data_IF_437997327653
#
_entry.id   IF_437997327653
#
_cell.length_a   1.000
_cell.length_b   1.000
_cell.length_c   1.000
_cell.angle_alpha   90.00
_cell.angle_beta   90.00
_cell.angle_gamma   90.00
#
_symmetry.space_group_name_H-M   'P 1'
#
loop_
_entity.id
_entity.type
_entity.pdbx_description
1 polymer ?
#
# COMPACT_ATOMS: atom_id res chain seq x y z
N UNK A 1 43.19 7.59 -65.41
CA UNK A 1 41.28 8.29 -65.14
C UNK A 1 40.39 6.95 -64.55
N UNK A 2 40.55 7.37 -63.31
CA UNK A 2 40.73 8.47 -62.41
C UNK A 2 39.95 8.98 -61.43
N UNK A 3 38.56 8.16 -62.15
CA UNK A 3 37.14 8.92 -61.13
C UNK A 3 36.09 8.20 -60.48
N UNK A 4 36.37 7.12 -60.45
CA UNK A 4 35.13 5.93 -59.87
C UNK A 4 35.67 5.59 -58.28
N UNK A 5 37.02 5.63 -58.05
CA UNK A 5 37.71 5.34 -56.85
C UNK A 5 37.24 6.23 -55.73
N UNK A 6 36.86 7.86 -56.17
CA UNK A 6 37.04 9.25 -55.24
C UNK A 6 35.24 9.13 -54.49
N UNK A 7 34.32 8.34 -55.47
CA UNK A 7 32.83 8.81 -55.05
C UNK A 7 33.07 7.57 -53.41
N UNK A 8 33.72 6.15 -53.68
CA UNK A 8 33.32 5.79 -52.61
C UNK A 8 34.15 5.83 -50.97
N UNK A 9 35.07 6.83 -51.17
CA UNK A 9 35.67 6.86 -50.00
C UNK A 9 35.28 8.12 -49.65
N UNK A 10 34.94 9.08 -50.46
CA UNK A 10 33.96 10.51 -49.61
C UNK A 10 32.97 9.94 -48.74
N UNK A 11 31.73 8.78 -49.49
CA UNK A 11 30.74 8.61 -48.89
C UNK A 11 31.28 7.76 -47.05
N UNK A 12 32.42 6.78 -47.54
CA UNK A 12 32.82 6.08 -46.57
C UNK A 12 33.19 7.31 -45.08
N UNK A 13 34.08 8.36 -45.29
CA UNK A 13 34.37 9.25 -44.45
C UNK A 13 33.42 10.06 -43.83
N UNK A 14 32.27 10.68 -44.38
CA UNK A 14 31.19 11.34 -44.28
C UNK A 14 30.71 10.22 -42.87
N UNK A 15 29.98 9.18 -43.65
CA UNK A 15 29.67 8.32 -42.64
C UNK A 15 30.44 7.98 -40.85
N UNK A 16 31.69 7.83 -40.85
CA UNK A 16 32.58 7.52 -39.69
C UNK A 16 32.30 8.94 -39.05
N UNK A 17 32.13 10.62 -39.43
CA UNK A 17 32.14 11.64 -38.88
C UNK A 17 30.90 11.95 -38.36
N UNK A 18 29.92 11.43 -38.75
CA UNK A 18 28.30 11.30 -38.24
C UNK A 18 28.29 9.85 -36.88
N UNK A 19 28.97 8.64 -37.46
CA UNK A 19 28.30 7.47 -36.33
C UNK A 19 29.43 7.57 -35.24
N UNK A 20 30.36 7.74 -35.15
CA UNK A 20 31.21 8.02 -34.44
C UNK A 20 30.96 8.95 -33.04
N UNK A 21 30.67 9.96 -33.17
CA UNK A 21 29.64 10.84 -31.93
C UNK A 21 28.70 10.07 -31.49
N UNK A 22 28.10 9.95 -32.49
CA UNK A 22 26.78 8.82 -32.00
C UNK A 22 26.89 7.88 -31.43
N UNK A 23 27.90 7.27 -32.07
CA UNK A 23 28.46 5.87 -30.86
C UNK A 23 29.24 5.88 -29.47
N UNK A 24 29.96 7.10 -29.49
CA UNK A 24 30.65 7.68 -28.57
C UNK A 24 29.50 7.85 -27.37
N UNK A 25 28.82 8.90 -27.78
CA UNK A 25 27.45 9.33 -27.15
C UNK A 25 26.70 8.28 -26.31
N UNK A 26 26.32 7.62 -27.25
CA UNK A 26 25.58 6.14 -26.83
C UNK A 26 26.13 5.22 -25.72
N UNK A 27 27.10 5.52 -25.75
CA UNK A 27 28.16 4.54 -25.40
C UNK A 27 28.75 5.15 -23.47
N UNK A 28 28.75 6.21 -24.07
CA UNK A 28 28.95 7.32 -22.68
C UNK A 28 28.03 7.23 -21.86
N UNK A 29 26.26 7.39 -22.36
CA UNK A 29 25.12 7.36 -21.90
C UNK A 29 25.14 5.85 -21.33
N UNK A 30 25.27 4.95 -21.65
CA UNK A 30 25.28 3.32 -20.97
C UNK A 30 26.00 3.21 -19.89
N UNK A 31 27.67 3.48 -20.66
CA UNK A 31 28.40 3.62 -19.18
C UNK A 31 28.14 4.45 -17.61
N UNK A 32 27.25 5.67 -18.06
CA UNK A 32 26.72 6.38 -17.07
C UNK A 32 25.63 6.03 -16.31
N UNK A 33 24.82 4.90 -17.20
CA UNK A 33 23.31 4.42 -16.75
C UNK A 33 23.77 2.88 -16.15
N UNK A 34 24.95 2.20 -16.45
CA UNK A 34 25.55 1.01 -15.86
C UNK A 34 26.08 1.44 -14.40
N UNK A 35 26.91 2.77 -14.85
CA UNK A 35 27.58 2.99 -13.53
C UNK A 35 26.69 3.64 -12.17
N UNK A 36 25.17 4.17 -12.75
CA UNK A 36 24.33 4.63 -12.08
C UNK A 36 23.58 3.41 -11.40
N UNK A 37 23.29 2.12 -12.10
CA UNK A 37 22.48 1.28 -11.53
C UNK A 37 23.29 0.27 -10.79
N UNK A 38 24.36 0.23 -10.81
CA UNK A 38 25.75 -0.26 -9.48
C UNK A 38 25.49 0.28 -8.73
N UNK A 39 24.95 2.09 -8.79
CA UNK A 39 25.24 2.69 -7.23
C UNK A 39 23.80 2.57 -6.81
N UNK A 40 23.48 2.04 -7.34
CA UNK A 40 21.46 1.90 -6.96
C UNK A 40 21.51 0.37 -6.31
N UNK A 41 22.35 -0.31 -7.26
CA UNK A 41 22.13 -1.68 -6.41
C UNK A 41 22.80 -1.96 -5.44
N UNK A 42 24.29 -1.23 -5.17
CA UNK A 42 25.30 -0.96 -3.64
C UNK A 42 24.28 -0.27 -3.26
N UNK A 43 23.47 0.60 -3.06
CA UNK A 43 22.91 1.49 -1.99
C UNK A 43 21.32 0.27 -1.33
N UNK A 44 20.51 -0.41 -2.16
CA UNK A 44 20.11 -1.51 -1.78
C UNK A 44 20.45 -2.43 -1.18
N UNK A 45 21.60 -2.97 -1.81
CA UNK A 45 22.46 -4.43 -1.37
C UNK A 45 22.97 -3.51 0.21
N UNK A 46 23.04 -2.33 1.07
CA UNK A 46 23.89 -1.73 2.03
C UNK A 46 22.49 -1.46 2.72
N UNK A 47 21.58 -0.97 2.47
CA UNK A 47 20.25 -1.18 3.02
C UNK A 47 19.73 -2.27 3.16
N UNK A 48 19.39 -3.55 2.25
CA UNK A 48 19.12 -4.86 3.05
C UNK A 48 20.33 -5.35 4.02
N UNK A 49 21.17 -5.02 3.53
CA UNK A 49 22.17 -5.42 4.95
C UNK A 49 22.36 -4.84 6.03
N UNK A 50 22.47 -3.24 5.95
CA UNK A 50 21.98 -2.55 7.35
C UNK A 50 20.75 -3.08 7.98
N UNK A 51 19.62 -3.05 7.77
CA UNK A 51 18.39 -4.08 7.65
C UNK A 51 18.16 -5.55 8.32
N UNK A 52 19.51 -6.01 7.97
CA UNK A 52 20.14 -7.71 8.22
C UNK A 52 20.76 -7.35 9.41
N UNK A 53 21.21 -6.21 9.73
CA UNK A 53 22.64 -6.47 10.93
C UNK A 53 21.89 -6.54 12.05
N UNK A 54 20.83 -6.96 12.86
CA UNK A 54 20.00 -6.87 13.98
C UNK A 54 20.35 -8.24 14.54
N UNK A 55 21.46 -8.59 15.49
CA UNK A 55 21.28 -9.90 15.71
C UNK A 55 20.28 -9.72 17.14
N UNK A 56 19.62 -10.50 17.24
CA UNK A 56 19.11 -11.30 18.46
C UNK A 56 17.89 -12.15 18.12
N UNK A 57 17.98 -13.62 18.02
CA UNK A 57 17.17 -14.69 17.90
C UNK A 57 16.54 -14.45 19.45
N UNK A 58 15.52 -13.75 19.28
CA UNK A 58 14.18 -13.81 20.62
C UNK A 58 13.11 -14.98 19.67
N UNK A 59 13.04 -15.99 20.15
CA UNK A 59 12.34 -17.35 20.07
C UNK A 59 10.99 -16.74 20.73
N UNK A 60 10.63 -15.67 20.02
CA UNK A 60 9.24 -15.03 20.11
C UNK A 60 8.08 -15.47 18.62
N UNK A 61 6.65 -15.19 19.00
CA UNK A 61 5.43 -15.76 18.78
C UNK A 61 6.21 -15.01 17.23
N UNK A 62 6.20 -14.85 15.76
CA UNK A 62 6.83 -14.60 15.02
C UNK A 62 5.62 -13.72 13.62
N UNK A 63 4.74 -14.62 14.31
CA UNK A 63 3.50 -14.05 13.36
C UNK A 63 2.13 -14.20 14.41
N UNK A 64 1.32 -13.17 13.91
CA UNK A 64 0.03 -13.08 14.12
C UNK A 64 -1.13 -13.26 13.36
N UNK A 65 -2.00 -13.73 13.44
CA UNK A 65 -3.31 -13.30 12.81
C UNK A 65 -4.34 -12.62 13.34
N UNK A 66 -4.67 -11.80 12.69
CA UNK A 66 -6.06 -10.88 13.12
C UNK A 66 -6.84 -10.77 12.49
N UNK A 67 -8.11 -10.44 13.55
CA UNK A 67 -9.38 -10.34 13.10
C UNK A 67 -9.91 -8.99 13.89
N UNK A 68 -10.42 -7.71 12.74
CA UNK A 68 -10.50 -6.88 13.65
C UNK A 68 -12.79 -7.02 13.95
N UNK A 69 -13.21 -7.13 14.69
CA UNK A 69 -14.43 -7.24 15.13
C UNK A 69 -15.64 -5.81 14.98
N UNK A 70 -14.79 -5.02 14.78
CA UNK A 70 -15.60 -3.82 14.48
C UNK A 70 -16.13 -3.42 13.00
N UNK A 71 -15.08 -3.82 12.19
CA UNK A 71 -15.38 -4.39 10.68
C UNK A 71 -16.82 -5.38 10.39
N UNK A 72 -17.00 -6.55 11.65
CA UNK A 72 -17.97 -7.51 11.66
C UNK A 72 -19.34 -6.82 11.82
N UNK A 73 -19.17 -6.07 12.85
CA UNK A 73 -20.53 -5.22 12.94
C UNK A 73 -21.07 -4.49 11.36
N UNK A 74 -20.50 -4.40 10.63
CA UNK A 74 -20.88 -3.96 9.74
C UNK A 74 -20.67 -4.89 8.28
N UNK A 75 -20.83 -6.32 8.89
CA UNK A 75 -21.10 -7.19 7.71
C UNK A 75 -19.79 -7.41 7.33
N UNK A 76 -18.26 -7.00 7.10
CA UNK A 76 -17.34 -6.78 6.32
C UNK A 76 -16.18 -7.81 7.02
N UNK A 77 -16.70 -9.02 6.14
CA UNK A 77 -15.24 -9.99 6.37
C UNK A 77 -13.68 -9.10 6.58
N UNK A 78 -13.06 -9.43 7.29
CA UNK A 78 -11.62 -8.56 7.26
C UNK A 78 -10.52 -10.16 8.31
N UNK A 79 -9.78 -10.24 7.48
CA UNK A 79 -8.89 -10.63 7.86
C UNK A 79 -6.90 -10.13 7.76
N UNK A 80 -6.31 -10.23 8.73
CA UNK A 80 -4.73 -9.29 8.96
C UNK A 80 -3.53 -10.91 9.72
N UNK A 81 -2.59 -10.71 9.00
CA UNK A 81 -1.31 -10.69 9.31
C UNK A 81 -0.65 -10.02 9.81
N UNK A 82 0.24 -10.36 10.90
CA UNK A 82 1.61 -9.35 11.42
C UNK A 82 2.52 -10.50 11.57
N UNK A 83 3.84 -10.08 11.44
CA UNK A 83 4.96 -10.09 11.21
C UNK A 83 6.21 -9.82 12.03
N UNK A 84 6.80 -9.86 13.38
CA UNK A 84 7.43 -9.77 14.23
C UNK A 84 8.84 -9.83 13.78
N UNK A 85 9.56 -9.39 13.20
CA UNK A 85 11.34 -9.55 12.89
C UNK A 85 12.08 -8.73 13.56
N UNK A 86 11.60 -7.89 15.03
CA UNK A 86 12.48 -7.60 15.75
C UNK A 86 11.76 -7.78 17.32
N UNK A 87 12.23 -7.48 18.79
CA UNK A 87 11.87 -7.22 19.48
C UNK A 87 10.54 -6.00 20.31
N UNK A 88 10.35 -5.23 19.24
CA UNK A 88 9.76 -4.03 19.02
C UNK A 88 9.23 -4.05 17.91
N UNK A 89 9.50 -4.49 16.82
CA UNK A 89 8.99 -4.21 15.52
C UNK A 89 7.92 -5.20 15.13
N UNK A 90 7.03 -4.46 14.33
CA UNK A 90 6.46 -5.54 13.25
C UNK A 90 5.42 -4.42 12.06
N UNK A 91 5.54 -5.74 11.20
CA UNK A 91 4.52 -5.31 10.07
C UNK A 91 3.20 -6.29 9.84
N UNK A 92 2.35 -5.40 9.60
CA UNK A 92 0.90 -6.13 9.80
C UNK A 92 0.15 -5.34 8.46
N UNK A 93 -0.01 -6.13 7.69
CA UNK A 93 -1.41 -6.78 6.53
C UNK A 93 -2.70 -6.70 6.68
N UNK A 94 -3.57 -5.89 6.38
CA UNK A 94 -5.04 -6.50 6.54
C UNK A 94 -5.88 -5.75 5.42
N UNK A 95 -6.68 -7.14 5.06
CA UNK A 95 -7.34 -7.05 3.77
C UNK A 95 -9.04 -7.36 4.49
N UNK A 96 -9.50 -6.44 3.76
CA UNK A 96 -11.06 -6.15 4.46
C UNK A 96 -11.93 -6.76 2.94
N UNK A 97 -13.15 -7.08 2.93
CA UNK A 97 -13.40 -7.42 1.82
C UNK A 97 -15.52 -7.21 1.92
N UNK A 98 -16.02 -6.87 1.72
CA UNK A 98 -17.48 -6.61 1.75
C UNK A 98 -18.36 -6.90 0.35
N UNK A 99 -18.83 -7.84 -0.43
CA UNK A 99 -19.42 -7.84 -1.53
C UNK A 99 -21.08 -7.51 -1.67
N UNK A 100 -21.83 -7.31 -0.18
CA UNK A 100 -23.16 -7.89 -0.02
C UNK A 100 -23.83 -6.14 -0.60
N UNK A 101 -25.13 -6.58 -1.01
CA UNK A 101 -25.86 -5.86 -1.57
C UNK A 101 -27.31 -5.85 -0.31
N UNK A 102 -27.63 -5.36 0.18
CA UNK A 102 -28.36 -5.38 1.38
C UNK A 102 -29.98 -5.29 0.65
N UNK A 103 -31.25 -5.61 1.66
CA UNK A 103 -32.30 -5.28 1.43
C UNK A 103 -32.77 -3.80 0.88
N UNK A 104 -33.75 -3.60 0.28
CA UNK A 104 -33.91 -2.07 -0.25
C UNK A 104 -32.40 -2.06 -1.36
N UNK A 105 -31.59 -2.70 -1.66
CA UNK A 105 -30.84 -2.23 -3.08
C UNK A 105 -29.79 -1.45 -2.35
N UNK A 106 -29.34 -2.05 -0.91
CA UNK A 106 -28.56 -1.01 -0.32
C UNK A 106 -27.34 -1.32 -0.55
N UNK A 107 -25.60 -0.78 -0.91
CA UNK A 107 -24.69 -1.52 -1.93
C UNK A 107 -23.43 -0.41 -0.90
N UNK A 108 -22.87 -1.88 0.02
CA UNK A 108 -21.67 -1.64 1.05
C UNK A 108 -20.66 -2.15 0.31
N UNK A 109 -20.22 -2.20 -0.91
CA UNK A 109 -19.48 -3.17 -1.56
C UNK A 109 -17.91 -2.47 -1.41
N UNK A 110 -17.23 -3.31 -0.96
CA UNK A 110 -15.88 -2.78 -0.80
C UNK A 110 -14.89 -3.82 -0.90
N UNK A 111 -13.75 -3.12 -1.29
CA UNK A 111 -12.07 -3.87 -0.61
C UNK A 111 -10.93 -3.33 -0.91
N UNK A 112 -10.40 -3.19 0.63
CA UNK A 112 -9.55 -2.60 0.75
C UNK A 112 -8.57 -3.00 1.81
N UNK A 113 -7.81 -2.71 1.44
CA UNK A 113 -6.28 -3.11 2.03
C UNK A 113 -5.48 -2.21 3.03
N UNK A 114 -4.82 -2.67 4.19
CA UNK A 114 -4.13 -1.44 4.96
C UNK A 114 -2.34 -2.27 5.10
N UNK A 115 -1.79 -1.71 4.90
CA UNK A 115 -0.17 -1.91 5.51
C UNK A 115 0.32 -1.59 6.52
N UNK A 116 0.46 -1.67 7.32
CA UNK A 116 1.21 -0.71 8.80
C UNK A 116 2.39 -1.46 9.65
N UNK A 117 3.68 -0.55 9.45
CA UNK A 117 4.77 -0.54 10.08
C UNK A 117 4.72 -0.18 11.35
N UNK A 118 4.96 -1.16 13.00
CA UNK A 118 4.49 -1.01 14.25
C UNK A 118 5.50 -0.47 14.90
N UNK A 119 5.64 -0.01 15.74
CA UNK A 119 6.86 0.40 16.96
C UNK A 119 6.21 0.08 17.91
N UNK A 120 6.40 -1.14 19.05
CA UNK A 120 6.21 -1.38 20.38
C UNK A 120 7.17 -1.11 21.41
N UNK A 121 6.43 -0.27 22.54
CA UNK A 121 7.23 0.21 23.56
C UNK A 121 7.51 -0.80 24.29
N UNK A 122 6.79 -1.90 24.36
CA UNK A 122 7.13 -2.70 25.05
C UNK A 122 7.57 -3.97 24.05
N UNK A 123 7.72 -5.39 24.25
CA UNK A 123 7.77 -6.85 23.31
C UNK A 123 7.00 -6.85 22.27
N UNK A 124 7.26 -6.75 21.01
CA UNK A 124 5.98 -7.19 20.13
C UNK A 124 4.25 -7.81 20.79
N UNK A 125 3.46 -7.92 20.57
CA UNK A 125 2.70 -8.16 21.06
C UNK A 125 1.69 -8.09 22.14
N UNK A 126 2.71 -6.83 22.75
CA UNK A 126 2.32 -6.89 24.14
C UNK A 126 2.71 -5.19 24.50
N UNK A 127 1.09 -4.74 24.95
CA UNK A 127 1.37 -3.27 25.98
C UNK A 127 1.21 -2.29 24.79
N UNK A 128 1.41 -0.76 24.72
CA UNK A 128 1.20 0.05 23.58
C UNK A 128 2.01 -0.10 22.63
N UNK A 129 1.56 0.24 21.20
CA UNK A 129 2.25 0.07 20.15
C UNK A 129 2.06 1.77 19.17
N UNK A 130 3.07 2.28 18.35
CA UNK A 130 2.43 3.41 17.29
C UNK A 130 2.95 2.94 15.96
N UNK A 131 2.03 3.52 14.76
CA UNK A 131 1.95 2.80 13.93
C UNK A 131 2.25 3.93 12.85
N UNK A 132 2.67 3.50 11.37
CA UNK A 132 2.32 4.20 10.89
C UNK A 132 1.56 3.36 9.46
N UNK A 133 0.79 3.79 8.72
CA UNK A 133 0.15 3.00 8.03
C UNK A 133 -0.29 3.53 6.65
N UNK A 134 -0.43 2.52 5.70
CA UNK A 134 -0.87 2.89 3.92
C UNK A 134 -1.97 2.23 3.88
N UNK A 135 -3.02 2.94 3.30
CA UNK A 135 -4.78 2.11 3.25
C UNK A 135 -4.42 2.10 1.69
N UNK A 136 -5.40 1.56 0.98
CA UNK A 136 -6.18 1.75 -0.31
C UNK A 136 -6.92 0.48 -0.84
N UNK A 137 -8.25 1.12 -1.34
CA UNK A 137 -9.04 0.09 -1.86
C UNK A 137 -9.90 1.00 -2.61
N UNK A 138 -10.95 -0.13 -3.37
CA UNK A 138 -12.20 0.35 -4.34
C UNK A 138 -13.42 -0.13 -3.50
N UNK A 139 -14.21 1.22 -3.33
CA UNK A 139 -15.23 1.28 -2.81
C UNK A 139 -16.89 1.51 -3.89
N UNK A 140 -18.07 0.75 -3.48
CA UNK A 140 -19.08 1.25 -4.31
C UNK A 140 -20.26 1.18 -3.44
N UNK A 141 -20.75 2.52 -2.79
CA UNK A 141 -21.36 2.74 -2.01
C UNK A 141 -23.03 3.38 -2.12
N UNK A 142 -24.21 3.10 -1.99
CA UNK A 142 -25.23 3.60 -2.53
C UNK A 142 -26.26 3.16 -1.51
N UNK A 143 -27.33 4.10 -1.33
CA UNK A 143 -28.72 3.92 -0.56
C UNK A 143 -28.56 3.41 0.42
N UNK A 144 -27.70 4.17 1.37
CA UNK A 144 -27.28 3.80 2.87
C UNK A 144 -27.92 4.90 3.72
N UNK A 145 -28.79 4.71 4.36
CA UNK A 145 -28.94 5.63 5.53
C UNK A 145 -28.15 6.91 6.03
N UNK A 146 -27.30 7.24 5.39
CA UNK A 146 -26.49 7.69 6.00
C UNK A 146 -26.45 9.09 4.98
N UNK A 147 -26.03 10.84 5.39
CA UNK A 147 -26.38 11.54 4.51
C UNK A 147 -26.01 11.32 2.93
N UNK A 148 -25.39 11.58 2.15
CA UNK A 148 -25.77 11.87 0.78
C UNK A 148 -25.89 10.81 -0.16
N UNK A 149 -25.58 9.29 0.87
CA UNK A 149 -25.52 8.22 0.11
C UNK A 149 -26.59 7.56 0.57
N UNK A 150 -27.82 8.51 0.91
CA UNK A 150 -29.38 8.03 0.79
C UNK A 150 -29.73 8.18 -1.08
N UNK A 151 -29.84 9.12 -1.67
CA UNK A 151 -29.80 9.51 -2.68
C UNK A 151 -29.04 9.25 -4.08
N UNK A 152 -27.86 9.51 -3.18
CA UNK A 152 -26.77 8.65 -4.59
C UNK A 152 -25.75 7.28 -4.07
N UNK A 153 -25.57 6.74 -5.07
CA UNK A 153 -24.22 5.98 -5.59
C UNK A 153 -22.93 6.75 -5.94
N UNK A 154 -22.07 6.35 -4.83
CA UNK A 154 -20.80 6.58 -4.93
C UNK A 154 -19.47 5.23 -4.80
N UNK A 155 -19.08 5.20 -6.73
CA UNK A 155 -18.38 4.67 -6.82
C UNK A 155 -16.62 5.09 -6.92
N UNK A 156 -15.95 4.40 -6.70
CA UNK A 156 -14.51 4.82 -6.75
C UNK A 156 -13.28 4.15 -5.68
N UNK A 157 -12.07 4.69 -5.80
CA UNK A 157 -10.90 4.48 -4.96
C UNK A 157 -10.31 5.55 -4.06
N UNK A 158 -10.08 5.03 -2.90
CA UNK A 158 -9.64 5.63 -2.36
C UNK A 158 -8.20 5.12 -1.68
N UNK A 159 -6.98 5.88 -1.73
CA UNK A 159 -5.34 6.20 -0.93
C UNK A 159 -5.26 6.84 0.02
N UNK A 160 -3.92 6.30 0.80
CA UNK A 160 -3.62 7.15 1.89
C UNK A 160 -2.63 6.40 2.67
N UNK A 161 -3.21 7.39 3.39
CA UNK A 161 -1.92 6.74 4.50
C UNK A 161 -2.48 7.42 6.51
N UNK A 162 -1.75 7.45 7.56
CA UNK A 162 -1.82 7.65 8.44
C UNK A 162 -1.01 7.32 9.90
N UNK A 163 -1.10 7.55 11.45
CA UNK A 163 -0.79 7.14 12.02
C UNK A 163 -1.85 6.27 12.99
N UNK A 164 -0.82 5.35 13.68
CA UNK A 164 -1.94 4.79 14.31
C UNK A 164 -1.42 4.51 15.81
N UNK A 165 -2.15 4.68 16.49
CA UNK A 165 -1.67 4.22 18.20
C UNK A 165 -2.74 3.15 18.64
N UNK A 166 -1.92 2.17 19.53
CA UNK A 166 -2.73 1.03 19.55
C UNK A 166 -2.65 0.50 21.25
N UNK A 167 -2.97 -0.81 21.71
CA UNK A 167 -2.73 -1.33 22.97
C UNK A 167 -3.16 -2.98 22.49
N UNK A 168 -2.71 -3.99 23.46
CA UNK A 168 -2.31 -5.10 23.02
C UNK A 168 -2.35 -6.09 24.55
N UNK A 169 -3.76 -6.15 25.01
CA UNK A 169 -3.86 -7.04 26.12
C UNK A 169 -3.76 -8.79 25.57
N UNK A 170 -2.68 -9.72 26.53
CA UNK A 170 -2.57 -10.67 26.15
C UNK A 170 -3.45 -11.48 27.44
N UNK A 171 -4.57 -12.07 26.51
CA UNK A 171 -5.37 -12.83 27.43
C UNK A 171 -5.17 -14.47 27.69
N UNK A 172 -4.21 -15.09 26.81
CA UNK A 172 -4.22 -16.14 26.81
C UNK A 172 -2.56 -16.47 26.08
N UNK A 173 -2.00 -17.60 26.34
CA UNK A 173 -0.33 -18.13 25.56
C UNK A 173 -0.40 -17.77 24.11
N UNK A 174 -1.51 -17.89 23.29
CA UNK A 174 -2.07 -17.67 21.63
C UNK A 174 -2.80 -16.61 21.58
N UNK A 175 -3.84 -16.00 22.35
CA UNK A 175 -4.64 -15.12 22.05
C UNK A 175 -4.77 -13.66 22.72
N UNK A 176 -4.95 -12.50 21.96
CA UNK A 176 -4.39 -11.17 22.69
C UNK A 176 -5.65 -10.35 21.81
N UNK A 177 -5.81 -9.51 22.75
CA UNK A 177 -7.23 -8.46 22.33
C UNK A 177 -6.36 -7.15 21.77
N UNK A 178 -6.54 -6.59 20.92
CA UNK A 178 -6.54 -5.06 20.63
C UNK A 178 -7.08 -4.19 20.44
N UNK A 179 -6.77 -3.26 20.85
CA UNK A 179 -7.34 -1.88 20.18
C UNK A 179 -6.95 -0.90 19.67
N UNK A 180 -7.12 -0.35 18.45
CA UNK A 180 -6.33 0.38 17.77
C UNK A 180 -7.50 1.74 17.21
N UNK A 181 -6.65 3.05 17.27
CA UNK A 181 -7.16 4.13 16.69
C UNK A 181 -6.52 4.77 15.48
N UNK A 182 -6.43 5.33 14.27
CA UNK A 182 -5.83 5.97 13.82
C UNK A 182 -6.29 7.25 13.03
N UNK A 183 -5.37 8.04 12.41
CA UNK A 183 -5.75 9.40 12.25
C UNK A 183 -4.77 9.38 10.96
N UNK A 184 -5.33 9.61 9.60
CA UNK A 184 -4.46 10.00 8.62
C UNK A 184 -5.59 10.66 7.55
N UNK A 185 -4.34 11.00 5.95
CA UNK A 185 -5.10 11.35 4.91
C UNK A 185 -5.52 10.43 3.85
N UNK A 186 -6.52 10.56 3.31
CA UNK A 186 -6.93 9.90 2.58
C UNK A 186 -7.12 10.49 1.14
N UNK A 187 -6.49 10.58 -0.01
CA UNK A 187 -6.92 10.81 -1.00
C UNK A 187 -7.75 9.80 -1.67
N UNK A 188 -9.39 10.78 -2.17
CA UNK A 188 -10.66 10.04 -2.54
C UNK A 188 -10.91 10.26 -4.23
N UNK A 189 -11.31 9.40 -5.05
CA UNK A 189 -11.31 9.70 -6.31
C UNK A 189 -12.73 8.88 -6.79
N UNK A 190 -13.63 9.70 -6.85
CA UNK A 190 -14.88 8.91 -7.01
C UNK A 190 -15.95 9.54 -8.18
N UNK A 191 -16.96 8.95 -9.00
CA UNK A 191 -17.73 8.89 -9.87
C UNK A 191 -19.65 9.03 -8.86
N UNK A 192 -20.09 10.05 -8.98
CA UNK A 192 -21.21 10.37 -8.19
C UNK A 192 -22.50 9.96 -9.29
N UNK A 193 -23.02 8.72 -9.29
CA UNK A 193 -24.26 8.19 -10.13
C UNK A 193 -25.79 8.86 -9.06
N UNK A 194 -26.84 9.61 -10.23
CA UNK A 194 -28.16 9.46 -9.58
C UNK A 194 -28.94 8.51 -9.47
N UNK A 195 -29.30 8.10 -8.11
CA UNK A 195 -30.51 6.75 -7.83
C UNK A 195 -29.24 5.96 -8.04
N UNK A 196 -29.59 4.89 -6.36
CA UNK A 196 -29.03 3.72 -6.53
C UNK A 196 -29.09 2.88 -7.51
N UNK A 197 -30.37 3.04 -8.21
CA UNK A 197 -30.70 2.20 -9.21
C UNK A 197 -30.62 2.42 -10.89
N UNK A 198 -30.39 3.16 -10.96
CA UNK A 198 -30.38 4.07 -12.05
C UNK A 198 -28.60 4.40 -12.50
N UNK A 199 -28.66 4.59 -14.05
CA UNK A 199 -26.99 4.22 -14.17
C UNK A 199 -26.49 5.79 -14.52
N UNK A 200 -27.23 7.04 -14.57
CA UNK A 200 -26.38 7.59 -15.19
C UNK A 200 -25.29 8.74 -14.04
N UNK A 201 -24.11 9.12 -14.30
CA UNK A 201 -23.31 9.86 -14.05
C UNK A 201 -23.36 10.47 -14.01
N UNK A 202 -23.79 11.47 -12.86
CA UNK A 202 -23.70 13.00 -12.49
C UNK A 202 -22.43 13.95 -12.91
N UNK A 203 -21.32 13.03 -12.05
CA UNK A 203 -20.09 13.87 -12.05
C UNK A 203 -18.84 13.44 -11.74
N UNK A 204 -17.62 13.54 -11.57
CA UNK A 204 -16.81 13.48 -11.78
C UNK A 204 -16.20 14.28 -10.17
N UNK A 205 -15.50 13.80 -8.65
CA UNK A 205 -14.57 14.38 -7.93
C UNK A 205 -13.31 13.62 -7.05
N UNK A 206 -12.75 14.48 -6.75
CA UNK A 206 -11.50 14.37 -6.13
C UNK A 206 -11.67 15.24 -4.79
N UNK A 207 -11.60 14.44 -3.72
CA UNK A 207 -11.69 14.79 -2.70
C UNK A 207 -10.20 14.34 -1.52
N UNK A 208 -9.30 14.97 -1.02
CA UNK A 208 -8.70 15.21 0.30
C UNK A 208 -9.66 14.74 1.56
N UNK A 209 -9.56 13.64 2.12
CA UNK A 209 -9.97 13.37 3.75
C UNK A 209 -9.32 13.41 4.78
N UNK A 210 -8.80 14.21 5.76
CA UNK A 210 -8.23 14.37 7.16
C UNK A 210 -9.05 14.02 8.17
N UNK A 211 -9.10 12.83 8.43
CA UNK A 211 -9.65 12.07 9.97
C UNK A 211 -9.52 11.14 10.38
N UNK A 212 -10.29 10.10 10.69
CA UNK A 212 -10.33 8.63 11.55
C UNK A 212 -10.06 8.29 10.11
N UNK A 213 -8.96 7.05 9.88
CA UNK A 213 -8.79 6.06 8.93
C UNK A 213 -8.58 4.87 9.47
N UNK A 214 -8.26 4.90 10.39
CA UNK A 214 -8.72 3.21 11.25
C UNK A 214 -9.20 3.40 12.32
N UNK A 215 -9.99 2.28 13.06
CA UNK A 215 -10.68 2.02 14.13
C UNK A 215 -10.73 0.54 14.36
N UNK A 216 -10.02 -0.01 15.50
CA UNK A 216 -10.27 -1.60 15.61
C UNK A 216 -10.12 -2.03 17.23
N UNK A 217 -11.31 -2.81 16.82
CA UNK A 217 -11.13 -3.61 17.98
C UNK A 217 -10.88 -5.19 17.74
N UNK A 218 -9.31 -5.88 17.97
CA UNK A 218 -8.97 -6.89 17.44
C UNK A 218 -9.08 -8.43 18.09
N UNK A 219 -9.44 -9.58 17.75
CA UNK A 219 -8.48 -10.93 18.41
C UNK A 219 -7.28 -10.96 17.22
N UNK A 220 -6.36 -11.06 18.16
CA UNK A 220 -5.22 -11.78 17.59
C UNK A 220 -5.01 -13.04 18.39
N UNK A 221 -4.45 -14.03 17.22
CA UNK A 221 -4.24 -15.53 17.38
C UNK A 221 -2.65 -15.83 17.04
N UNK A 222 -1.81 -15.62 18.07
CA UNK A 222 -0.25 -15.36 17.63
C UNK A 222 -0.09 -17.55 17.27
N UNK A 223 0.76 -17.39 16.13
CA UNK A 223 1.39 -18.52 15.60
C UNK A 223 2.59 -18.60 16.13
N UNK A 224 2.85 -20.40 16.80
CA UNK A 224 3.75 -21.01 16.72
C UNK A 224 5.02 -21.43 15.30
#
# INVERSE_FOLDING_TARGET
MGYEVTCCIINAYNIYEVILPFIIRKSRIIIKQTANMKKILCIWVLTVTFLGAFPALADAQQWGLTANGLYWATATPNIGVEYAFHSKMSIAGLVQYNPFTYAKNRKMKHLAGQLEYRYWLSDVFKGHYLGVHATGGIFNFGNLPLGILKDYRLEGQLYGGGLTYGYQWIISNRVNIGVDIGLGYLYVDYDKFYCPTCGERVDHYRTNYLGPTKVGVSIIYLLK
#
